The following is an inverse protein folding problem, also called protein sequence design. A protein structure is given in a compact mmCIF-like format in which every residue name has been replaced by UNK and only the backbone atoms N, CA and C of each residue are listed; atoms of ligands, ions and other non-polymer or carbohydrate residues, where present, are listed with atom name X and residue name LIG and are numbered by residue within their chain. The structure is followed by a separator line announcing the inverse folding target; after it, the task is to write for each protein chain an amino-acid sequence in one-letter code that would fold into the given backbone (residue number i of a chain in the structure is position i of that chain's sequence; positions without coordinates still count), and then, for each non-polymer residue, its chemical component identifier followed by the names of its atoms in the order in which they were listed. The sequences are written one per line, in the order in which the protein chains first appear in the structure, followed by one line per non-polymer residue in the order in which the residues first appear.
data_IF_966354064664
#
_entry.id   IF_966354064664
#
_cell.length_a   1.000
_cell.length_b   1.000
_cell.length_c   1.000
_cell.angle_alpha   90.00
_cell.angle_beta   90.00
_cell.angle_gamma   90.00
#
_symmetry.space_group_name_H-M   'P 1'
#
loop_
_entity.id
_entity.type
_entity.pdbx_description
1 polymer ?
#
# COMPACT_ATOMS: atom_id res chain seq x y z
N UNK A 1 -3.63 -15.00 12.20
CA UNK A 1 -2.72 -14.88 11.26
C UNK A 1 -2.96 -15.70 10.00
N UNK A 2 -3.35 -14.97 8.46
CA UNK A 2 -3.43 -15.84 7.45
C UNK A 2 -1.98 -16.57 7.19
N UNK A 3 -1.86 -17.39 6.12
CA UNK A 3 -0.78 -18.21 5.55
C UNK A 3 -0.98 -17.42 4.47
N UNK A 4 0.88 -17.15 4.32
CA UNK A 4 0.86 -15.89 2.86
C UNK A 4 1.47 -16.65 2.11
N UNK A 5 2.27 -18.00 2.65
CA UNK A 5 3.66 -18.92 1.92
C UNK A 5 2.65 -19.20 0.34
N UNK A 6 3.09 -18.66 -0.49
CA UNK A 6 3.39 -19.21 -1.95
C UNK A 6 2.11 -18.11 -2.64
N UNK A 7 1.26 -17.35 -1.86
CA UNK A 7 0.57 -16.61 -2.51
C UNK A 7 0.87 -15.07 -3.36
N UNK A 8 0.61 -15.12 -4.09
CA UNK A 8 1.18 -13.88 -4.60
C UNK A 8 0.54 -12.38 -3.98
N UNK A 9 1.46 -11.33 -4.07
CA UNK A 9 1.67 -9.86 -3.53
C UNK A 9 1.98 -9.02 -4.21
N UNK A 10 1.46 -7.88 -5.01
CA UNK A 10 1.62 -6.94 -5.56
C UNK A 10 2.19 -6.07 -4.37
N UNK A 11 2.95 -5.44 -4.42
CA UNK A 11 3.73 -3.87 -3.52
C UNK A 11 3.73 -2.68 -5.16
N UNK A 12 2.76 -1.73 -4.51
CA UNK A 12 3.13 -0.72 -5.07
C UNK A 12 3.94 0.23 -4.84
N UNK A 13 5.66 0.71 -5.31
CA UNK A 13 6.37 1.59 -5.09
C UNK A 13 7.13 0.76 -4.02
N UNK A 14 7.14 -0.97 -4.66
CA UNK A 14 8.09 -2.21 -3.78
C UNK A 14 9.46 -1.85 -4.21
N UNK A 15 10.00 -0.89 -4.73
CA UNK A 15 11.43 -0.81 -4.84
C UNK A 15 12.53 0.15 -4.22
N UNK A 16 11.80 0.91 -2.61
CA UNK A 16 12.44 1.67 -1.73
C UNK A 16 11.50 1.97 -0.66
N UNK A 17 11.98 2.45 0.35
CA UNK A 17 11.19 2.84 1.86
C UNK A 17 10.25 2.27 2.34
N UNK A 18 9.09 2.36 2.25
CA UNK A 18 8.30 1.47 3.02
C UNK A 18 7.87 -0.05 2.04
N UNK A 19 7.59 0.39 1.03
CA UNK A 19 7.18 -0.53 -0.01
C UNK A 19 8.25 -1.73 -0.08
N UNK A 20 9.85 -1.49 -0.15
CA UNK A 20 10.66 -2.23 0.18
C UNK A 20 10.48 -2.81 1.18
N UNK A 21 10.62 -2.54 2.25
CA UNK A 21 10.32 -3.25 3.74
C UNK A 21 9.43 -4.24 3.78
N UNK A 22 7.76 -3.40 3.18
CA UNK A 22 6.51 -4.62 3.02
C UNK A 22 7.29 -5.70 2.46
N UNK A 23 8.20 -6.00 0.96
CA UNK A 23 8.29 -6.96 0.50
C UNK A 23 9.42 -7.65 0.93
N UNK A 24 10.19 -7.09 1.66
CA UNK A 24 11.10 -7.94 2.45
C UNK A 24 10.86 -9.15 3.57
N UNK A 25 9.95 -8.29 4.12
CA UNK A 25 8.76 -9.42 5.45
C UNK A 25 8.16 -9.87 4.54
N UNK A 26 7.17 -9.77 3.64
CA UNK A 26 6.31 -10.53 3.07
C UNK A 26 7.05 -11.84 2.43
N UNK A 27 8.08 -11.34 1.94
CA UNK A 27 9.60 -12.25 1.23
C UNK A 27 9.31 -13.40 2.41
N UNK A 28 9.61 -13.22 3.56
CA UNK A 28 10.55 -14.06 5.02
C UNK A 28 9.20 -14.47 5.17
N UNK A 29 8.08 -14.20 4.83
CA UNK A 29 6.69 -15.02 5.17
C UNK A 29 6.25 -15.94 4.30
N UNK A 30 7.44 -16.15 2.84
CA UNK A 30 7.32 -17.32 1.92
C UNK A 30 6.05 -16.41 0.84
N UNK A 31 5.87 -15.30 0.74
CA UNK A 31 5.21 -14.79 -0.14
C UNK A 31 5.80 -14.70 -1.23
N UNK A 32 5.06 -14.09 -2.94
CA UNK A 32 5.59 -14.63 -4.10
C UNK A 32 5.29 -12.53 -3.89
N UNK A 33 6.06 -12.30 -5.15
CA UNK A 33 6.01 -10.79 -5.04
C UNK A 33 5.89 -10.70 -6.66
N UNK A 34 5.02 -9.60 -6.62
CA UNK A 34 5.12 -8.07 -7.92
C UNK A 34 5.53 -7.00 -7.34
N UNK A 35 6.53 -6.33 -8.06
CA UNK A 35 7.07 -5.27 -7.17
C UNK A 35 6.90 -4.48 -8.42
N UNK A 36 5.80 -3.24 -8.25
CA UNK A 36 5.65 -2.17 -9.01
C UNK A 36 6.41 -0.94 -8.89
N UNK A 37 7.08 -0.43 -9.79
CA UNK A 37 8.74 1.05 -9.81
C UNK A 37 7.79 1.61 -11.03
N UNK A 38 8.15 2.97 -10.96
CA UNK A 38 7.80 3.39 -12.44
C UNK A 38 8.98 3.13 -13.80
N UNK A 39 10.31 2.55 -13.20
CA UNK A 39 10.47 1.43 -14.22
C UNK A 39 11.42 0.19 -13.27
N UNK A 40 11.37 -0.87 -14.23
CA UNK A 40 11.35 -2.02 -13.74
C UNK A 40 12.76 -2.25 -13.66
N UNK A 41 13.84 -2.12 -13.81
CA UNK A 41 15.11 -1.60 -12.91
C UNK A 41 15.35 -1.27 -12.43
N UNK A 42 13.86 -0.39 -10.87
CA UNK A 42 13.75 0.15 -9.96
C UNK A 42 14.04 -1.02 -8.75
N UNK A 43 13.69 -2.31 -9.41
CA UNK A 43 13.25 -3.77 -8.28
C UNK A 43 14.29 -4.48 -8.54
N UNK A 44 15.72 -4.27 -9.82
CA UNK A 44 16.67 -5.01 -9.86
C UNK A 44 17.85 -5.35 -8.12
N UNK A 45 17.68 -4.52 -7.71
CA UNK A 45 18.56 -4.15 -5.97
C UNK A 45 17.75 -5.11 -5.20
N UNK A 46 16.32 -4.75 -5.13
CA UNK A 46 15.29 -5.13 -4.27
C UNK A 46 15.30 -7.38 -4.89
N UNK A 47 15.08 -7.28 -6.21
CA UNK A 47 14.81 -8.48 -6.25
C UNK A 47 16.51 -9.55 -6.07
N UNK A 48 17.64 -8.91 -5.96
CA UNK A 48 18.65 -9.39 -5.59
C UNK A 48 18.60 -9.46 -3.73
N UNK A 49 18.35 -8.54 -3.13
CA UNK A 49 18.05 -8.68 -2.11
C UNK A 49 17.13 -9.86 -1.58
N UNK A 50 16.04 -9.68 -1.91
CA UNK A 50 15.09 -10.96 -2.08
C UNK A 50 15.33 -12.49 -2.39
N UNK A 51 16.19 -12.28 -3.19
CA UNK A 51 16.97 -14.22 -3.40
C UNK A 51 17.06 -14.98 -2.00
N UNK A 52 17.90 -14.67 -1.23
CA UNK A 52 17.78 -15.53 0.20
C UNK A 52 16.49 -16.24 0.39
N UNK A 53 15.38 -15.65 0.46
CA UNK A 53 14.57 -16.06 1.13
C UNK A 53 13.69 -17.14 0.37
N UNK A 54 14.30 -17.28 -1.11
CA UNK A 54 13.49 -18.71 -2.03
C UNK A 54 12.32 -18.37 -2.49
N UNK A 55 11.74 -17.15 -2.53
CA UNK A 55 10.01 -16.82 -2.96
C UNK A 55 10.74 -16.34 -4.94
N UNK A 56 9.31 -16.59 -5.74
CA UNK A 56 9.26 -16.05 -6.56
C UNK A 56 9.07 -14.54 -6.92
N UNK A 57 10.00 -13.58 -7.77
CA UNK A 57 9.50 -12.14 -7.89
C UNK A 57 9.79 -11.61 -8.93
N UNK A 58 8.52 -10.92 -9.47
CA UNK A 58 8.58 -10.33 -10.89
C UNK A 58 8.33 -8.48 -10.56
N UNK A 59 8.86 -8.06 -11.76
CA UNK A 59 8.56 -6.46 -11.19
C UNK A 59 7.92 -5.93 -12.68
N UNK A 60 7.25 -5.01 -12.49
CA UNK A 60 5.85 -4.21 -13.35
C UNK A 60 6.59 -2.67 -13.04
N UNK A 61 6.42 -2.18 -14.46
CA UNK A 61 7.05 -0.86 -14.75
C UNK A 61 5.90 0.21 -15.18
N UNK A 62 5.72 1.43 -14.67
CA UNK A 62 4.71 2.07 -14.89
C UNK A 62 4.66 3.69 -13.87
N UNK A 63 4.22 4.63 -14.63
CA UNK A 63 4.37 5.99 -13.74
C UNK A 63 2.21 5.58 -13.62
N UNK A 64 2.27 6.40 -12.18
CA UNK A 64 0.97 5.86 -11.82
C UNK A 64 0.58 7.55 -11.72
N UNK A 65 0.89 8.25 -12.39
CA UNK A 65 0.02 9.39 -13.13
C UNK A 65 -0.50 8.90 -14.77
N UNK A 66 -0.05 8.08 -15.23
CA UNK A 66 -0.16 7.68 -16.95
C UNK A 66 -1.29 6.86 -16.49
N UNK A 67 -2.85 6.82 -16.55
CA UNK A 67 -3.47 6.02 -16.74
C UNK A 67 -3.54 4.78 -17.49
N UNK A 68 -2.90 4.61 -18.52
CA UNK A 68 -2.61 3.92 -19.97
C UNK A 68 -1.54 2.79 -19.32
N UNK A 69 -0.58 3.51 -18.97
CA UNK A 69 0.95 3.07 -18.19
C UNK A 69 0.47 1.87 -17.17
N UNK A 70 -0.57 2.30 -16.29
CA UNK A 70 -1.54 1.48 -15.39
C UNK A 70 -2.15 0.31 -15.64
N UNK A 71 -3.04 0.60 -17.13
CA UNK A 71 -3.41 -0.46 -17.62
C UNK A 71 -2.55 -1.49 -18.56
N UNK A 72 -1.81 -1.38 -19.22
CA UNK A 72 -0.44 -2.23 -19.16
C UNK A 72 0.18 -2.34 -18.04
N UNK A 73 0.03 -2.25 -17.23
CA UNK A 73 1.60 -3.33 -16.32
C UNK A 73 0.41 -3.92 -15.54
N UNK A 74 -1.28 -3.40 -15.40
CA UNK A 74 -2.06 -4.72 -14.81
C UNK A 74 -2.63 -5.79 -16.04
N UNK A 75 -2.14 -5.38 -17.63
CA UNK A 75 -2.49 -6.67 -18.49
C UNK A 75 -1.16 -7.15 -18.14
N UNK A 76 0.14 -6.75 -17.99
CA UNK A 76 0.80 -7.19 -18.05
C UNK A 76 0.96 -8.64 -17.16
N UNK A 77 0.54 -8.39 -15.05
CA UNK A 77 0.54 -9.18 -14.39
C UNK A 77 -0.40 -10.40 -14.49
N UNK A 78 -1.58 -9.82 -15.59
CA UNK A 78 -2.50 -10.72 -15.94
C UNK A 78 -1.72 -11.64 -16.96
N UNK A 79 -1.28 -11.23 -17.56
CA UNK A 79 -0.60 -12.15 -19.15
C UNK A 79 0.18 -13.40 -18.63
N UNK A 80 0.79 -12.79 -16.96
CA UNK A 80 2.04 -13.61 -16.40
C UNK A 80 1.05 -14.84 -15.18
N UNK A 81 -0.17 -14.98 -15.72
CA UNK A 81 -1.03 -16.05 -15.02
C UNK A 81 -1.25 -15.85 -13.85
N UNK A 82 -0.21 -15.01 -13.43
CA UNK A 82 -0.61 -14.93 -11.75
C UNK A 82 -1.74 -14.55 -11.11
N UNK A 83 -2.32 -15.59 -10.28
CA UNK A 83 -3.87 -14.84 -9.14
C UNK A 83 -2.79 -14.07 -7.81
N UNK A 84 -3.24 -12.76 -7.76
CA UNK A 84 -2.53 -11.98 -6.89
C UNK A 84 -3.78 -11.97 -6.16
N UNK A 85 -3.31 -12.66 -4.54
CA UNK A 85 -4.79 -12.66 -3.32
C UNK A 85 -4.22 -11.18 -2.40
N UNK A 86 -2.78 -10.57 -2.47
CA UNK A 86 -2.41 -9.59 -1.60
C UNK A 86 -2.05 -8.21 -2.25
N UNK A 87 -2.33 -6.98 -1.89
CA UNK A 87 -2.16 -6.01 -2.81
C UNK A 87 -1.43 -5.17 -1.34
N UNK A 88 -0.78 -4.27 -1.85
CA UNK A 88 -0.30 -3.46 -0.78
C UNK A 88 0.09 -2.40 -1.98
N UNK A 89 -1.25 -1.11 -2.06
CA UNK A 89 -1.39 -0.33 -2.35
C UNK A 89 -0.25 0.90 -2.06
N UNK A 90 0.77 0.80 -1.87
CA UNK A 90 2.24 1.77 -1.12
C UNK A 90 2.33 2.97 -1.57
N UNK A 91 2.42 3.05 -3.09
CA UNK A 91 3.13 3.45 -3.79
C UNK A 91 2.19 5.36 -3.71
N UNK A 92 3.24 6.34 -3.49
CA UNK A 92 2.94 7.76 -3.26
C UNK A 92 3.65 9.10 -3.44
N UNK A 93 2.76 10.14 -3.79
CA UNK A 93 3.41 11.17 -4.35
C UNK A 93 3.47 12.42 -3.46
N UNK A 94 4.56 13.19 -2.29
CA UNK A 94 4.11 14.12 -1.79
C UNK A 94 4.03 15.40 -2.36
N UNK A 95 2.57 16.06 -2.34
CA UNK A 95 2.52 17.59 -2.83
C UNK A 95 3.82 18.76 -2.81
N UNK A 96 3.92 19.77 -3.92
CA UNK A 96 4.60 20.54 -3.45
C UNK A 96 4.15 20.97 -2.42
N UNK A 97 5.39 21.70 -1.44
CA UNK A 97 5.01 22.36 -0.06
C UNK A 97 5.06 23.69 -0.34
N UNK A 98 3.79 24.58 -0.42
CA UNK A 98 3.35 26.08 -0.65
C UNK A 98 3.41 27.06 0.66
N UNK A 99 5.04 27.67 0.62
CA UNK A 99 4.95 28.66 2.16
C UNK A 99 3.50 29.03 2.31
N UNK A 100 3.40 29.82 1.06
CA UNK A 100 1.98 30.70 0.81
C UNK A 100 0.45 29.79 0.78
N UNK A 101 -0.37 29.47 1.80
CA UNK A 101 -0.56 28.08 1.53
C UNK A 101 -2.33 28.69 0.48
N UNK A 102 -2.45 29.80 0.57
CA UNK A 102 -3.07 30.02 -0.77
C UNK A 102 -2.71 30.35 -2.19
N UNK A 103 -1.40 29.89 -2.17
CA UNK A 103 -1.03 29.96 -3.48
C UNK A 103 -1.04 28.28 -4.20
N UNK A 104 -1.66 27.21 -3.57
CA UNK A 104 -1.81 25.87 -3.87
C UNK A 104 -2.31 25.89 -5.32
N UNK A 105 -1.57 25.09 -6.31
CA UNK A 105 -2.52 24.86 -7.61
C UNK A 105 -3.28 23.80 -7.66
N UNK A 106 -4.38 24.13 -8.75
CA UNK A 106 -5.19 23.13 -9.26
C UNK A 106 -3.73 21.87 -9.54
N UNK A 107 -2.78 21.96 -10.65
CA UNK A 107 -1.80 21.44 -10.95
C UNK A 107 -1.51 20.70 -9.68
N UNK A 108 -1.08 21.00 -8.90
CA UNK A 108 -0.59 19.84 -7.46
C UNK A 108 -1.67 18.98 -6.98
N UNK A 109 -2.74 19.52 -7.07
CA UNK A 109 -4.35 18.62 -7.13
C UNK A 109 -4.08 17.63 -7.69
N UNK A 110 -4.27 17.62 -9.09
CA UNK A 110 -4.20 16.85 -9.90
C UNK A 110 -3.60 15.84 -9.97
N UNK A 111 -1.68 16.10 -10.11
CA UNK A 111 -0.76 15.27 -9.30
C UNK A 111 -0.96 14.53 -8.27
N UNK A 112 -1.44 15.28 -6.99
CA UNK A 112 -1.64 14.39 -5.78
C UNK A 112 -2.79 13.49 -6.14
N UNK A 113 -3.65 13.36 -6.37
CA UNK A 113 -4.86 13.05 -6.66
C UNK A 113 -4.80 11.46 -7.73
N UNK A 114 -3.80 11.88 -8.76
CA UNK A 114 -3.46 10.95 -9.56
C UNK A 114 -2.76 9.63 -9.02
N UNK A 115 -2.05 9.84 -8.47
CA UNK A 115 -1.06 9.16 -7.91
C UNK A 115 -1.16 8.52 -6.35
N UNK A 116 -2.15 9.67 -5.80
CA UNK A 116 -2.66 8.82 -4.44
C UNK A 116 -3.99 7.93 -3.74
N UNK A 117 -4.56 8.58 -4.99
CA UNK A 117 -6.29 8.06 -5.53
C UNK A 117 -6.67 7.28 -6.29
N UNK A 118 -6.63 8.07 -7.45
CA UNK A 118 -6.95 7.65 -8.61
C UNK A 118 -6.49 6.05 -8.91
N UNK A 119 -4.60 6.08 -9.19
CA UNK A 119 -4.13 4.84 -9.13
C UNK A 119 -3.99 3.46 -8.26
N UNK A 120 -4.55 4.15 -6.93
CA UNK A 120 -4.75 2.80 -6.16
C UNK A 120 -6.47 2.67 -6.28
N UNK A 121 -7.47 3.47 -6.79
CA UNK A 121 -8.67 2.76 -6.57
C UNK A 121 -8.75 2.10 -7.75
N UNK A 122 -8.12 2.52 -9.05
CA UNK A 122 -8.00 1.06 -10.31
C UNK A 122 -7.66 0.43 -10.29
N UNK A 123 -6.06 -0.05 -9.45
CA UNK A 123 -6.03 -1.25 -8.68
C UNK A 123 -7.01 -2.10 -8.10
N UNK A 124 -7.55 -1.45 -6.92
CA UNK A 124 -8.82 -2.11 -6.13
C UNK A 124 -10.03 -2.77 -7.39
N UNK A 125 -10.28 -1.49 -8.31
CA UNK A 125 -11.22 -2.41 -9.22
C UNK A 125 -11.16 -2.98 -9.63
N UNK A 126 -9.45 -3.62 -10.21
CA UNK A 126 -8.84 -4.43 -11.60
C UNK A 126 -8.84 -5.51 -10.40
N UNK A 127 -8.55 -5.50 -9.25
CA UNK A 127 -8.31 -6.96 -8.39
C UNK A 127 -9.56 -7.47 -7.74
N UNK A 128 -10.24 -6.17 -7.19
CA UNK A 128 -11.46 -7.15 -6.27
C UNK A 128 -12.42 -7.88 -6.77
N UNK A 129 -12.67 -7.72 -8.39
CA UNK A 129 -13.69 -8.95 -8.62
C UNK A 129 -13.48 -9.96 -8.77
N UNK A 130 -11.86 -9.99 -8.74
CA UNK A 130 -11.49 -11.48 -9.10
C UNK A 130 -10.76 -12.24 -7.30
N UNK A 131 -11.02 -11.22 -6.42
CA UNK A 131 -11.16 -11.78 -5.26
C UNK A 131 -11.99 -12.13 -4.72
N UNK A 132 -12.93 -11.23 -5.17
CA UNK A 132 -13.89 -12.00 -4.52
C UNK A 132 -14.82 -13.04 -5.28
N UNK A 133 -14.65 -13.39 -6.64
CA UNK A 133 -15.14 -14.46 -7.59
C UNK A 133 -14.23 -15.71 -6.56
N UNK A 134 -13.05 -15.65 -6.02
CA UNK A 134 -12.42 -16.86 -5.44
C UNK A 134 -12.69 -16.89 -3.96
N UNK A 135 -13.43 -15.66 -3.46
CA UNK A 135 -13.55 -16.02 -2.17
C UNK A 135 -12.84 -15.39 -0.81
N UNK A 136 -11.10 -14.63 -1.32
CA UNK A 136 -10.32 -14.87 -0.97
C UNK A 136 -9.22 -13.24 -1.30
N UNK A 137 -9.29 -12.57 -0.72
CA UNK A 137 -8.34 -11.47 -0.63
C UNK A 137 -7.97 -10.57 0.40
N UNK A 138 -6.48 -10.16 0.15
CA UNK A 138 -6.21 -9.06 1.22
C UNK A 138 -5.83 -7.85 0.31
N UNK A 139 -6.15 -6.23 0.53
CA UNK A 139 -5.92 -4.88 0.00
C UNK A 139 -6.03 -4.30 1.23
N UNK A 140 -4.63 -3.57 1.20
CA UNK A 140 -4.11 -2.34 1.97
C UNK A 140 -3.93 -1.02 1.08
N UNK A 141 -4.37 -0.12 1.42
CA UNK A 141 -4.13 1.20 0.63
C UNK A 141 -3.71 2.04 2.03
N UNK A 142 -2.25 2.88 1.61
CA UNK A 142 -1.58 3.49 2.49
C UNK A 142 -2.13 4.78 2.10
N UNK A 143 -2.59 5.26 3.56
CA UNK A 143 -3.33 6.52 3.81
C UNK A 143 -2.33 7.50 4.83
N UNK A 144 -2.51 8.65 5.40
CA UNK A 144 -1.85 9.47 5.80
C UNK A 144 -3.12 9.71 6.98
N UNK A 145 -2.23 9.80 7.98
CA UNK A 145 -2.66 11.05 9.13
C UNK A 145 -1.89 12.43 9.61
N UNK A 146 -1.98 13.02 8.24
CA UNK A 146 -1.95 14.27 8.18
C UNK A 146 -3.24 15.28 8.12
N UNK A 147 -2.62 16.72 9.17
CA UNK A 147 -3.67 17.40 9.70
C UNK A 147 -3.09 18.39 9.74
N UNK A 148 -4.27 19.40 9.44
CA UNK A 148 -3.61 20.83 9.76
C UNK A 148 -2.35 21.58 9.01
N UNK A 149 -2.50 21.26 8.06
CA UNK A 149 -0.88 21.46 6.71
C UNK A 149 -1.87 22.01 5.64
N UNK A 150 -2.44 23.06 5.60
CA UNK A 150 -2.89 23.34 4.56
C UNK A 150 -1.60 24.08 3.12
N UNK A 151 -0.46 23.48 3.73
CA UNK A 151 0.88 23.92 2.71
C UNK A 151 0.90 22.55 1.85
N UNK A 152 0.32 21.53 2.14
CA UNK A 152 0.45 20.29 1.47
C UNK A 152 -0.88 19.69 1.09
N UNK A 153 -1.99 20.63 1.03
CA UNK A 153 -3.42 20.17 0.49
C UNK A 153 -4.03 19.28 -0.21
N UNK A 154 -3.11 19.57 -1.38
CA UNK A 154 -3.25 18.16 -2.73
C UNK A 154 -3.05 16.98 -1.60
N UNK A 155 -1.91 16.52 -1.55
CA UNK A 155 -1.38 15.58 -0.41
C UNK A 155 -2.88 14.70 0.06
N UNK A 156 -3.13 15.40 1.30
CA UNK A 156 -3.91 15.83 2.21
C UNK A 156 -5.38 15.20 1.56
N UNK A 157 -5.69 16.40 1.05
CA UNK A 157 -7.20 15.42 0.12
C UNK A 157 -7.06 14.60 -0.42
N UNK A 158 -5.93 13.84 -0.96
CA UNK A 158 -6.06 12.90 -1.86
C UNK A 158 -6.08 11.59 -0.86
N UNK A 159 -5.18 12.03 -0.08
CA UNK A 159 -5.25 10.80 1.41
C UNK A 159 -6.69 10.95 2.00
N UNK A 160 -6.71 11.25 2.60
CA UNK A 160 -8.35 11.68 3.06
C UNK A 160 -9.73 11.32 1.71
N UNK A 161 -9.24 11.23 0.64
CA UNK A 161 -10.09 10.61 -0.44
C UNK A 161 -9.84 9.23 -0.34
N UNK A 162 -8.75 8.56 -0.63
CA UNK A 162 -8.97 7.48 -0.53
C UNK A 162 -9.08 6.45 0.67
N UNK A 163 -9.44 7.05 1.85
CA UNK A 163 -9.70 6.86 3.14
C UNK A 163 -11.33 6.98 2.92
N UNK A 164 -11.58 7.33 2.75
CA UNK A 164 -13.30 7.55 2.03
C UNK A 164 -13.33 6.34 1.70
N UNK A 165 -12.74 6.15 0.53
CA UNK A 165 -13.22 5.34 -0.59
C UNK A 165 -13.50 4.12 -0.36
N UNK A 166 -12.27 3.81 0.75
CA UNK A 166 -11.85 2.19 1.86
C UNK A 166 -12.99 2.27 2.66
N UNK A 167 -13.35 3.42 3.60
CA UNK A 167 -14.68 3.11 4.65
C UNK A 167 -15.96 2.89 3.61
N UNK A 168 -16.10 3.39 2.83
CA UNK A 168 -17.82 3.44 1.95
C UNK A 168 -17.40 2.13 1.30
N UNK A 169 -16.76 1.29 0.73
CA UNK A 169 -16.35 0.02 0.27
C UNK A 169 -16.86 -1.15 1.18
N UNK A 170 -16.26 -0.75 2.34
CA UNK A 170 -16.31 -1.77 3.93
C UNK A 170 -17.35 -2.78 3.33
N UNK A 171 -18.89 -1.50 3.34
CA UNK A 171 -19.69 -2.45 4.01
C UNK A 171 -20.49 -3.54 2.52
N UNK A 172 -19.48 -3.64 1.69
CA UNK A 172 -19.96 -4.76 0.49
C UNK A 172 -18.89 -6.03 1.09
N UNK A 173 -18.25 -5.61 1.46
CA UNK A 173 -16.79 -6.86 1.74
C UNK A 173 -17.22 -7.44 3.57
N UNK A 174 -17.80 -6.59 4.35
CA UNK A 174 -17.26 -7.06 5.50
C UNK A 174 -18.05 -8.66 5.53
N UNK A 175 -17.57 -9.48 6.53
CA UNK A 175 -18.10 -10.77 6.98
C UNK A 175 -17.90 -11.90 5.16
N UNK A 176 -16.76 -11.24 4.30
CA UNK A 176 -16.26 -12.19 3.63
C UNK A 176 -14.67 -12.18 4.17
N UNK A 177 -14.26 -13.25 3.16
CA UNK A 177 -12.67 -13.06 3.63
C UNK A 177 -12.03 -12.55 2.00
N UNK A 178 -12.49 -11.34 1.82
CA UNK A 178 -12.00 -10.18 0.98
C UNK A 178 -11.82 -8.65 1.65
N UNK A 179 -10.84 -8.59 2.54
CA UNK A 179 -10.78 -7.41 3.34
C UNK A 179 -9.68 -6.41 2.40
N UNK A 180 -10.51 -4.92 2.90
CA UNK A 180 -10.02 -4.04 1.99
C UNK A 180 -9.92 -2.70 3.47
N UNK A 181 -8.32 -2.38 4.07
CA UNK A 181 -8.43 -1.31 5.16
C UNK A 181 -7.63 -0.27 4.84
N UNK A 182 -7.17 0.44 5.38
CA UNK A 182 -6.61 1.91 5.33
C UNK A 182 -4.94 1.13 6.37
N UNK A 183 -3.75 1.89 6.04
CA UNK A 183 -2.56 1.86 6.99
C UNK A 183 -1.96 3.31 6.87
N UNK A 184 -1.58 4.03 8.02
CA UNK A 184 -1.04 4.79 8.02
C UNK A 184 0.48 4.59 8.95
N UNK A 185 1.54 4.91 7.81
CA UNK A 185 3.11 4.29 7.76
C UNK A 185 3.33 5.21 9.11
N UNK A 186 2.83 6.40 9.76
CA UNK A 186 3.81 7.32 10.19
C UNK A 186 4.30 8.47 9.78
N UNK A 187 4.73 9.64 10.09
CA UNK A 187 6.07 10.43 9.03
C UNK A 187 6.90 9.77 9.40
N UNK A 188 7.62 9.11 8.29
CA UNK A 188 9.03 8.19 7.95
C UNK A 188 10.35 9.06 7.45
N UNK A 189 11.39 8.93 7.75
CA UNK A 189 13.00 9.46 7.16
C UNK A 189 12.63 8.73 5.86
N UNK A 190 12.05 8.77 4.61
CA UNK A 190 12.24 8.36 3.35
C UNK A 190 12.12 9.57 2.26
N UNK A 191 12.37 8.94 1.69
CA UNK A 191 12.31 10.40 0.37
C UNK A 191 11.11 11.44 0.26
N UNK A 192 9.96 10.56 0.48
CA UNK A 192 8.88 10.97 0.53
C UNK A 192 8.75 11.98 2.13
N UNK A 193 8.98 10.95 2.98
CA UNK A 193 8.88 12.01 4.36
C UNK A 193 9.78 12.91 4.60
N UNK A 194 11.12 13.35 4.01
CA UNK A 194 12.20 14.09 3.78
C UNK A 194 13.22 13.71 5.16
N UNK A 195 14.12 14.31 5.33
CA UNK A 195 15.19 13.77 6.55
C UNK A 195 14.93 14.55 7.89
N UNK A 196 13.91 15.18 8.43
CA UNK A 196 13.43 15.59 9.36
C UNK A 196 12.13 14.76 9.96
N UNK A 197 11.83 13.86 9.18
CA UNK A 197 10.51 13.26 9.87
C UNK A 197 11.51 12.27 10.86
N UNK A 198 10.05 12.50 12.47
CA UNK A 198 10.81 12.05 13.88
C UNK A 198 11.36 9.96 13.93
N UNK A 199 10.23 9.45 12.89
CA UNK A 199 10.31 8.09 12.50
C UNK A 199 11.48 7.61 11.94
N UNK A 200 12.02 6.14 12.61
CA UNK A 200 12.80 6.05 11.30
C UNK A 200 11.89 4.95 10.18
N UNK A 201 12.30 4.57 9.12
CA UNK A 201 11.69 4.19 7.85
C UNK A 201 11.47 2.25 8.52
N UNK A 202 12.46 1.77 9.00
CA UNK A 202 12.14 0.64 9.79
C UNK A 202 11.07 0.53 10.70
N UNK A 203 10.16 1.69 11.85
CA UNK A 203 9.81 1.41 12.56
C UNK A 203 8.41 1.12 11.96
N UNK A 204 7.56 0.94 10.58
CA UNK A 204 6.91 0.51 9.99
C UNK A 204 6.29 -0.41 10.36
N UNK A 205 7.38 -1.67 10.18
CA UNK A 205 7.42 -2.98 10.53
C UNK A 205 6.89 -3.51 12.33
N UNK A 206 6.35 -4.00 12.71
CA UNK A 206 5.51 -5.18 11.95
C UNK A 206 4.04 -4.50 11.23
N UNK A 207 3.75 -3.08 12.16
CA UNK A 207 2.73 -2.34 11.90
C UNK A 207 1.71 -2.45 10.39
N UNK A 208 2.73 -2.20 9.28
CA UNK A 208 2.68 -2.03 8.00
C UNK A 208 2.08 -3.37 7.32
N UNK A 209 2.21 -4.73 8.22
CA UNK A 209 1.67 -6.04 7.81
C UNK A 209 0.38 -6.28 8.54
N UNK A 210 -0.10 -5.52 9.38
CA UNK A 210 -1.27 -5.84 10.39
C UNK A 210 -2.38 -5.98 9.24
N UNK A 211 -3.17 -5.43 8.77
CA UNK A 211 -4.06 -5.13 8.15
C UNK A 211 -4.41 -6.26 6.65
N UNK A 212 -3.26 -6.58 6.50
CA UNK A 212 -3.26 -7.62 5.56
C UNK A 212 -3.19 -9.38 6.07
N UNK A 213 -2.33 -9.06 7.35
CA UNK A 213 -2.34 -10.78 7.95
C UNK A 213 -3.81 -11.20 8.93
N UNK A 214 -4.42 -10.34 8.49
CA UNK A 214 -5.60 -11.01 9.28
C UNK A 214 -6.40 -11.11 9.24
N UNK A 215 -7.57 -12.11 9.69
CA UNK A 215 -8.17 -12.87 8.82
C UNK A 215 -9.74 -13.06 9.84
N UNK A 216 -10.19 -11.71 10.35
CA UNK A 216 -11.10 -11.31 11.27
C UNK A 216 -12.51 -10.98 10.47
N UNK A 217 -12.49 -11.17 9.45
CA UNK A 217 -13.24 -10.74 8.00
C UNK A 217 -13.99 -9.70 8.21
N UNK A 218 -12.91 -8.44 8.69
CA UNK A 218 -13.57 -6.90 8.88
C UNK A 218 -13.06 -6.00 8.35
N UNK A 219 -13.60 -5.21 7.19
CA UNK A 219 -12.58 -3.90 6.27
C UNK A 219 -13.13 -2.20 6.89
N UNK A 220 -12.51 -1.68 5.92
CA UNK A 220 -12.69 -0.48 6.64
C UNK A 220 -12.07 0.55 7.91
N UNK A 221 -11.23 -0.62 8.19
CA UNK A 221 -10.62 0.05 9.68
C UNK A 221 -9.11 0.90 9.02
N UNK A 222 -8.87 1.77 10.72
CA UNK A 222 -7.85 2.77 10.21
C UNK A 222 -6.54 1.53 11.11
N UNK A 223 -5.10 1.18 10.05
CA UNK A 223 -4.46 0.95 11.00
C UNK A 223 -2.92 2.37 10.98
N UNK A 224 -2.76 2.25 12.31
CA UNK A 224 -1.43 3.43 12.47
C UNK A 224 -0.45 2.44 12.75
N UNK A 225 0.92 2.42 11.48
CA UNK A 225 1.85 1.73 11.72
C UNK A 225 2.88 1.46 13.03
N UNK A 226 2.75 3.33 13.72
CA UNK A 226 3.30 3.28 14.91
C UNK A 226 3.04 2.70 16.05
N UNK A 227 1.77 2.35 16.03
CA UNK A 227 0.81 1.73 17.30
C UNK A 227 1.54 0.38 17.58
N UNK A 228 2.28 -0.56 16.66
CA UNK A 228 2.74 -1.40 16.61
C UNK A 228 4.64 -1.63 16.84
N UNK A 229 5.28 -0.66 16.99
CA UNK A 229 6.58 -0.86 17.36
C UNK A 229 6.70 -1.43 17.79
N UNK A 230 8.07 -2.45 18.04
CA UNK A 230 9.12 -3.32 18.91
C UNK A 230 7.79 -4.84 19.20
N UNK A 231 6.64 -4.56 18.41
CA UNK A 231 5.77 -6.21 18.62
C UNK A 231 6.81 -7.20 17.68
N UNK A 232 5.91 -8.02 17.55
CA UNK A 232 6.62 -9.06 17.27
C UNK A 232 5.28 -9.33 15.87
N UNK A 233 5.51 -9.77 14.78
CA UNK A 233 4.79 -9.81 13.89
C UNK A 233 3.46 -10.70 14.31
N UNK A 234 3.29 -11.67 15.06
CA UNK A 234 2.21 -12.18 15.72
C UNK A 234 1.31 -11.28 16.82
N UNK A 235 2.50 -10.57 17.59
CA UNK A 235 1.01 -9.72 18.72
C UNK A 235 1.14 -8.68 17.79
N UNK A 236 1.67 -8.05 16.80
CA UNK A 236 0.76 -7.16 16.20
C UNK A 236 -0.11 -7.33 15.33
N UNK A 237 -0.62 -8.71 14.83
CA UNK A 237 -2.08 -9.14 13.88
C UNK A 237 -2.52 -9.03 15.24
N UNK A 238 -2.02 -10.01 16.58
CA UNK A 238 -3.56 -10.11 17.61
C UNK A 238 -4.19 -8.85 18.21
N UNK A 239 -2.91 -7.99 18.30
CA UNK A 239 -3.08 -6.64 18.97
C UNK A 239 -4.40 -5.39 17.84
N UNK A 240 -4.15 -5.69 16.23
CA UNK A 240 -4.92 -5.20 15.64
C UNK A 240 -6.41 -6.02 15.38
N UNK A 241 -6.83 -6.95 15.41
CA UNK A 241 -8.15 -7.69 15.91
C UNK A 241 -8.91 -6.82 16.65
N UNK A 242 -8.47 -5.71 17.45
CA UNK A 242 -8.85 -4.83 18.53
C UNK A 242 -9.16 -3.65 17.79
N UNK A 243 -8.96 -3.51 16.69
CA UNK A 243 -8.92 -1.58 15.83
C UNK A 243 -10.45 -2.02 15.42
N UNK A 244 -11.28 -1.19 15.10
CA UNK A 244 -12.82 -0.88 15.13
C UNK A 244 -12.94 0.23 14.01
N UNK A 245 -14.23 -0.64 13.06
CA UNK A 245 -13.99 0.52 12.24
C UNK A 245 -14.62 1.29 11.87
#
# INVERSE_FOLDING_TARGET
MIDVKGKWCLVTGGCRGVGRLIAIEMAKLGANLVLQGRDKSHAEKVIAELAPYGVEVRAVGCNLENEAEIDAALAEIDALGMQIDLVFNNAGLMSHYFTDYLTNTMEDFHHAMAVNFFAPVKIAYHFLPGMIKRGFGRMQLTTSGIANEPELMGYACAKAALTKFVKDFACKLNGTDVMMNVMDPGWLRTDLGGPNAPNAPESVIPGALVSVLLDDKKSGRWFSAQDYVGMTIADAVEAGRKVLA
#
